data_IF_404126333975
#
_entry.id   IF_404126333975
#
_cell.length_a   1.000
_cell.length_b   1.000
_cell.length_c   1.000
_cell.angle_alpha   90.00
_cell.angle_beta   90.00
_cell.angle_gamma   90.00
#
_symmetry.space_group_name_H-M   'P 1'
#
loop_
_entity.id
_entity.type
_entity.pdbx_description
1 polymer ?
#
# COMPACT_ATOMS: atom_id res chain seq x y z
N UNK A 1 -21.84 8.44 -4.68
CA UNK A 1 -20.46 9.06 -4.44
C UNK A 1 -19.70 9.82 -4.85
N UNK A 2 -19.01 10.40 -4.78
CA UNK A 2 -18.01 11.45 -5.93
C UNK A 2 -16.35 10.98 -5.84
N UNK A 3 -16.11 11.04 -7.36
CA UNK A 3 -14.44 10.90 -7.66
C UNK A 3 -13.73 11.96 -7.17
N UNK A 4 -12.88 11.65 -6.48
CA UNK A 4 -11.76 12.82 -5.95
C UNK A 4 -10.75 13.51 -6.88
N UNK A 5 -10.66 12.60 -8.07
CA UNK A 5 -9.79 13.24 -8.72
C UNK A 5 -10.96 14.27 -10.31
N UNK A 6 -11.80 13.57 -10.94
CA UNK A 6 -12.34 14.43 -11.33
C UNK A 6 -13.50 14.72 -11.10
N UNK A 7 -14.47 14.60 -9.75
CA UNK A 7 -16.02 15.23 -9.50
C UNK A 7 -17.38 14.93 -9.86
N UNK A 8 -16.88 13.79 -11.07
CA UNK A 8 -18.15 13.31 -11.05
C UNK A 8 -18.66 12.50 -10.46
N UNK A 9 -20.31 12.37 -10.83
CA UNK A 9 -21.06 11.70 -10.06
C UNK A 9 -20.65 10.03 -10.07
N UNK A 10 -20.47 9.29 -8.92
CA UNK A 10 -20.39 8.00 -9.30
C UNK A 10 -21.07 7.19 -8.71
N UNK A 11 -22.03 6.38 -9.22
CA UNK A 11 -23.72 5.93 -8.82
C UNK A 11 -23.24 4.56 -7.88
N UNK A 12 -24.20 4.34 -6.80
CA UNK A 12 -23.88 3.18 -5.95
C UNK A 12 -24.96 3.01 -4.73
N UNK A 13 -24.71 2.48 -3.52
CA UNK A 13 -25.45 1.90 -2.35
C UNK A 13 -24.77 1.89 -0.84
N UNK A 14 -25.67 1.58 -0.57
CA UNK A 14 -24.75 1.29 0.94
C UNK A 14 -24.69 -0.31 1.41
N UNK A 15 -23.59 -0.65 1.33
CA UNK A 15 -22.98 -2.16 2.17
C UNK A 15 -24.17 -2.58 2.98
N UNK A 16 -24.54 -3.32 3.04
CA UNK A 16 -25.53 -4.42 3.96
C UNK A 16 -25.06 -4.69 5.00
N UNK A 17 -23.77 -5.19 5.23
CA UNK A 17 -22.73 -5.81 6.03
C UNK A 17 -22.49 -4.55 6.95
N UNK A 18 -21.75 -3.58 6.87
CA UNK A 18 -20.98 -2.58 7.80
C UNK A 18 -21.60 -0.97 6.97
N UNK A 19 -22.42 -0.92 6.64
CA UNK A 19 -22.96 0.17 5.79
C UNK A 19 -21.90 1.34 5.08
N UNK A 20 -21.15 1.00 4.52
CA UNK A 20 -20.18 1.79 3.75
C UNK A 20 -20.61 2.16 2.26
N UNK A 21 -20.15 3.02 1.75
CA UNK A 21 -20.91 3.67 0.47
C UNK A 21 -20.26 2.59 -0.77
N UNK A 22 -20.89 1.94 -1.56
CA UNK A 22 -20.36 0.97 -2.13
C UNK A 22 -20.70 1.19 -3.81
N UNK A 23 -19.75 1.11 -4.60
CA UNK A 23 -20.06 1.53 -6.32
C UNK A 23 -20.60 0.55 -6.49
N UNK A 24 -21.78 0.97 -8.06
CA UNK A 24 -22.58 -0.07 -8.55
C UNK A 24 -22.39 -1.00 -9.27
N UNK A 25 -22.56 -2.23 -9.31
CA UNK A 25 -21.53 -3.61 -9.36
C UNK A 25 -20.78 -3.78 -8.82
N UNK A 26 -20.26 -3.00 -7.62
CA UNK A 26 -19.00 -4.08 -6.92
C UNK A 26 -19.55 -5.14 -6.65
N UNK A 27 -18.43 -5.74 -6.69
CA UNK A 27 -18.39 -7.68 -6.14
C UNK A 27 -18.13 -7.68 -4.70
N UNK A 28 -17.21 -7.22 -4.45
CA UNK A 28 -17.21 -6.74 -2.69
C UNK A 28 -17.56 -5.54 -2.28
N UNK A 29 -17.20 -5.29 -0.55
CA UNK A 29 -17.42 -4.13 -0.71
C UNK A 29 -15.56 -3.96 -0.04
N UNK A 30 -15.53 -2.60 -0.64
CA UNK A 30 -13.98 -2.17 -0.26
C UNK A 30 -13.78 -2.05 0.90
N UNK A 31 -14.54 -1.62 2.07
CA UNK A 31 -14.41 -1.64 3.65
C UNK A 31 -13.87 -2.62 4.44
N UNK A 32 -14.98 -3.71 4.30
CA UNK A 32 -15.50 -4.86 4.88
C UNK A 32 -15.11 -6.26 4.10
N UNK A 33 -15.06 -6.02 2.38
CA UNK A 33 -14.72 -7.31 2.19
C UNK A 33 -15.90 -8.45 1.50
N UNK A 34 -17.12 -8.09 2.73
CA UNK A 34 -18.54 -8.45 2.12
C UNK A 34 -18.57 -8.90 0.36
N UNK A 35 -19.14 -9.89 0.00
CA UNK A 35 -19.70 -10.08 -1.03
C UNK A 35 -21.00 -9.48 -1.23
N UNK A 36 -21.00 -8.31 -2.79
CA UNK A 36 -22.28 -7.83 -2.83
C UNK A 36 -23.03 -9.04 -4.10
N UNK A 37 -22.20 -9.13 -4.74
CA UNK A 37 -22.67 -9.51 -6.18
C UNK A 37 -23.33 -10.66 -5.94
N UNK A 38 -24.75 -11.66 -6.44
CA UNK A 38 -25.02 -12.79 -6.49
C UNK A 38 -24.33 -13.78 -7.17
N UNK A 39 -24.08 -15.23 -5.76
CA UNK A 39 -22.98 -15.51 -6.60
C UNK A 39 -21.44 -15.84 -5.83
N UNK A 40 -21.01 -14.81 -5.28
CA UNK A 40 -19.59 -14.69 -4.68
C UNK A 40 -19.82 -15.11 -3.11
N UNK A 41 -20.83 -15.48 -2.44
CA UNK A 41 -21.01 -15.82 -1.20
C UNK A 41 -20.34 -17.39 -1.06
N UNK A 42 -20.24 -17.80 -1.73
CA UNK A 42 -19.96 -19.56 -1.74
C UNK A 42 -18.50 -20.12 -2.70
N UNK A 43 -17.65 -19.56 -2.19
CA UNK A 43 -16.34 -19.86 -3.13
C UNK A 43 -15.76 -20.85 -2.05
N UNK A 44 -15.84 -20.98 -0.81
CA UNK A 44 -15.15 -21.80 -0.24
C UNK A 44 -15.12 -23.20 -0.31
N UNK A 45 -16.16 -23.92 -1.15
CA UNK A 45 -16.00 -25.31 -0.54
C UNK A 45 -16.50 -26.23 -2.19
N UNK A 46 -14.94 -26.36 -2.74
CA UNK A 46 -14.82 -26.67 -4.08
C UNK A 46 -13.56 -27.29 -4.37
N UNK A 47 -12.96 -27.74 -3.26
CA UNK A 47 -11.67 -29.16 -3.87
C UNK A 47 -10.43 -28.76 -4.52
N UNK A 48 -9.59 -28.14 -3.64
CA UNK A 48 -8.20 -28.92 -3.92
C UNK A 48 -7.36 -28.64 -5.33
N UNK A 49 -6.92 -27.52 -5.54
CA UNK A 49 -5.88 -27.03 -6.44
C UNK A 49 -5.25 -26.54 -6.15
N UNK A 50 -4.47 -26.62 -5.05
CA UNK A 50 -3.26 -27.35 -4.38
C UNK A 50 -2.93 -28.57 -4.35
N UNK A 51 -2.81 -29.22 -5.88
CA UNK A 51 -2.18 -30.51 -5.97
C UNK A 51 -0.75 -30.27 -5.31
N UNK A 52 -0.07 -31.46 -4.26
CA UNK A 52 0.90 -30.58 -4.22
C UNK A 52 1.86 -31.37 -4.75
N UNK A 53 1.82 -31.16 -6.20
CA UNK A 53 2.80 -31.36 -7.12
C UNK A 53 3.52 -30.09 -7.29
N UNK A 54 5.24 -30.17 -7.19
CA UNK A 54 6.05 -29.33 -6.68
C UNK A 54 6.25 -27.90 -7.69
N UNK A 55 5.14 -27.45 -8.40
CA UNK A 55 5.27 -26.48 -9.32
C UNK A 55 4.90 -25.33 -8.97
N UNK A 56 4.10 -25.43 -7.73
CA UNK A 56 3.69 -23.88 -7.00
C UNK A 56 4.79 -23.36 -5.50
N UNK A 57 6.27 -23.82 -5.73
CA UNK A 57 7.08 -23.34 -5.17
C UNK A 57 7.36 -21.84 -4.64
N UNK A 58 6.42 -21.26 -3.94
CA UNK A 58 7.11 -19.66 -3.77
C UNK A 58 8.48 -19.52 -3.33
N UNK A 59 9.13 -20.20 -2.98
CA UNK A 59 10.35 -19.74 -1.95
C UNK A 59 11.26 -19.56 -3.44
N UNK A 60 11.26 -20.54 -4.93
CA UNK A 60 12.09 -20.19 -5.32
C UNK A 60 11.85 -19.04 -6.83
N UNK A 61 10.42 -18.73 -6.44
CA UNK A 61 9.95 -17.93 -7.17
C UNK A 61 10.63 -15.89 -6.95
N UNK A 62 12.26 -15.95 -6.91
CA UNK A 62 12.40 -14.88 -6.59
C UNK A 62 12.33 -13.66 -7.61
N UNK A 63 12.02 -12.70 -7.09
CA UNK A 63 11.93 -11.84 -7.84
C UNK A 63 13.12 -10.51 -8.55
N UNK A 64 13.34 -10.33 -9.46
CA UNK A 64 13.79 -9.40 -10.00
C UNK A 64 14.64 -7.96 -9.30
N UNK A 65 15.36 -7.54 -8.69
CA UNK A 65 16.08 -6.59 -8.13
C UNK A 65 15.49 -5.36 -8.48
N UNK A 66 15.44 -4.89 -9.91
CA UNK A 66 15.08 -3.70 -10.26
C UNK A 66 14.34 -2.37 -10.06
N UNK A 67 13.20 -3.48 -9.13
CA UNK A 67 12.36 -2.39 -8.54
C UNK A 67 10.74 -2.25 -9.60
N UNK A 68 11.35 -2.05 -10.79
CA UNK A 68 10.25 -1.67 -12.22
C UNK A 68 9.98 -3.32 -13.11
N UNK A 69 11.23 -4.22 -13.16
CA UNK A 69 10.85 -5.34 -14.21
C UNK A 69 9.95 -6.00 -13.44
N UNK A 70 9.40 -7.18 -14.30
CA UNK A 70 8.08 -8.12 -13.49
C UNK A 70 8.85 -9.37 -13.67
N UNK A 71 9.81 -9.24 -14.21
CA UNK A 71 10.80 -10.86 -14.37
C UNK A 71 11.32 -11.95 -12.66
N UNK A 72 11.60 -12.60 -13.08
CA UNK A 72 12.00 -13.46 -11.59
C UNK A 72 13.29 -13.98 -12.07
N UNK A 73 14.12 -14.74 -11.15
CA UNK A 73 15.37 -14.91 -11.29
C UNK A 73 15.34 -16.67 -11.37
N UNK A 74 15.72 -16.62 -12.43
CA UNK A 74 15.88 -18.42 -12.91
C UNK A 74 17.35 -18.60 -13.33
N UNK A 75 18.17 -19.28 -12.81
CA UNK A 75 19.40 -19.40 -13.05
C UNK A 75 20.40 -18.32 -12.77
N UNK A 76 19.94 -17.59 -11.99
CA UNK A 76 21.22 -16.46 -11.44
C UNK A 76 20.68 -15.49 -12.09
N UNK A 77 20.17 -15.10 -13.62
CA UNK A 77 19.23 -14.05 -13.87
C UNK A 77 18.29 -13.82 -14.13
N UNK A 78 17.65 -12.80 -14.88
CA UNK A 78 16.31 -12.28 -14.48
C UNK A 78 15.98 -13.23 -16.23
N UNK A 79 14.45 -13.65 -16.00
CA UNK A 79 13.77 -13.90 -17.15
C UNK A 79 13.87 -13.08 -18.59
N UNK A 80 13.46 -11.41 -18.02
CA UNK A 80 12.67 -10.49 -18.80
C UNK A 80 14.35 -9.26 -19.16
N UNK A 81 14.81 -9.39 -18.24
CA UNK A 81 16.35 -8.03 -18.60
C UNK A 81 17.38 -8.76 -18.16
N UNK A 82 17.62 -10.07 -18.39
CA UNK A 82 18.50 -10.37 -18.19
C UNK A 82 19.76 -10.33 -17.18
N UNK A 83 19.36 -9.76 -16.32
CA UNK A 83 20.11 -8.81 -14.99
C UNK A 83 20.54 -10.31 -13.86
N UNK A 84 21.48 -9.96 -13.38
CA UNK A 84 21.81 -10.68 -11.64
C UNK A 84 21.46 -10.29 -10.54
N UNK A 85 20.86 -10.90 -9.72
CA UNK A 85 20.84 -10.64 -8.47
C UNK A 85 22.43 -9.53 -7.85
N UNK A 86 22.21 -8.58 -7.52
CA UNK A 86 23.53 -7.67 -7.34
C UNK A 86 24.23 -6.99 -8.77
N UNK A 87 23.91 -6.79 -9.58
CA UNK A 87 24.02 -5.72 -11.02
C UNK A 87 23.51 -4.73 -10.38
N UNK A 88 23.23 -3.88 -9.47
CA UNK A 88 22.83 -2.66 -9.59
C UNK A 88 24.74 -1.72 -9.97
N UNK A 89 24.22 -1.61 -11.24
CA UNK A 89 25.13 -0.89 -12.13
C UNK A 89 25.61 0.41 -10.61
N UNK A 90 26.96 0.42 -10.62
CA UNK A 90 27.68 1.66 -9.64
C UNK A 90 27.19 2.83 -10.38
N UNK A 91 26.33 3.79 -10.10
CA UNK A 91 26.04 4.97 -10.76
C UNK A 91 27.19 5.90 -9.59
N UNK A 92 27.80 6.80 -9.96
CA UNK A 92 28.71 7.82 -8.86
C UNK A 92 29.16 7.38 -8.05
N UNK A 93 30.75 6.97 -8.20
CA UNK A 93 31.51 7.15 -6.49
C UNK A 93 31.58 8.95 -6.68
N UNK A 94 31.53 9.35 -5.42
CA UNK A 94 32.84 9.88 -4.88
C UNK A 94 32.80 11.65 -4.99
N UNK A 95 32.33 12.31 -3.86
CA UNK A 95 32.93 13.16 -3.08
C UNK A 95 31.31 14.19 -2.33
N UNK A 96 31.64 13.92 -1.24
CA UNK A 96 32.46 15.03 0.43
C UNK A 96 31.75 14.25 0.95
N UNK A 97 33.27 13.63 1.91
CA UNK A 97 33.11 13.42 3.47
C UNK A 97 33.95 14.69 4.11
N UNK A 98 33.24 15.63 4.36
CA UNK A 98 34.05 16.23 5.41
C UNK A 98 32.81 17.32 6.79
N UNK A 99 33.52 16.60 8.18
CA UNK A 99 33.13 16.77 9.21
C UNK A 99 32.69 18.57 8.87
N UNK A 100 31.82 18.49 9.90
CA UNK A 100 31.76 19.64 11.10
C UNK A 100 30.14 19.49 12.36
N UNK A 101 30.95 19.36 13.50
CA UNK A 101 30.43 19.05 14.15
C UNK A 101 29.09 20.63 15.14
N UNK A 102 28.65 20.24 16.21
CA UNK A 102 27.80 20.93 17.11
C UNK A 102 26.91 22.13 16.51
N UNK A 103 25.70 21.89 17.37
CA UNK A 103 24.91 22.96 17.90
C UNK A 103 23.59 21.92 18.47
N UNK A 104 23.93 21.24 19.97
CA UNK A 104 23.99 22.85 21.21
C UNK A 104 22.54 22.81 21.59
N UNK A 105 21.87 22.37 22.63
CA UNK A 105 20.24 22.54 22.90
C UNK A 105 20.51 23.85 23.39
N UNK A 106 19.37 24.81 23.21
CA UNK A 106 18.81 25.44 23.57
C UNK A 106 17.19 24.88 24.26
N UNK A 107 17.02 25.74 24.93
CA UNK A 107 15.85 25.51 26.41
C UNK A 107 15.20 27.03 25.40
N UNK A 108 13.94 26.74 25.92
CA UNK A 108 12.68 27.89 26.20
C UNK A 108 11.79 27.11 27.38
N UNK A 109 11.99 28.29 28.30
CA UNK A 109 11.24 28.59 29.95
C UNK A 109 10.24 29.63 29.41
N UNK A 110 9.28 29.94 30.04
CA UNK A 110 8.35 30.74 30.04
C UNK A 110 7.26 31.26 29.34
N UNK A 111 5.75 31.30 28.93
CA UNK A 111 4.86 31.69 30.42
C UNK A 111 4.67 33.22 29.71
N UNK A 112 3.38 33.29 29.00
CA UNK A 112 2.56 34.62 29.01
C UNK A 112 1.18 34.40 29.20
N UNK A 113 0.19 35.17 29.57
CA UNK A 113 -0.85 35.45 30.78
C UNK A 113 -2.30 35.67 29.76
N UNK A 114 -3.22 35.20 30.44
CA UNK A 114 -4.70 35.44 30.41
C UNK A 114 -5.32 36.59 29.70
N UNK A 115 -6.39 37.02 29.09
CA UNK A 115 -7.76 37.25 29.63
C UNK A 115 -8.50 37.02 28.92
N UNK A 116 -10.14 37.07 29.27
CA UNK A 116 -11.50 36.72 28.97
C UNK A 116 -12.32 36.81 28.43
N UNK A 117 -13.38 36.01 27.86
CA UNK A 117 -14.58 36.18 27.24
C UNK A 117 -15.58 35.51 28.36
N UNK A 118 -16.01 35.26 28.92
CA UNK A 118 -18.01 36.37 29.43
C UNK A 118 -18.17 35.57 28.08
N UNK A 119 -19.57 35.08 27.92
CA UNK A 119 -20.81 35.34 28.64
C UNK A 119 -21.77 34.24 28.51
N UNK A 120 -22.63 33.89 29.92
CA UNK A 120 -23.45 32.88 30.18
C UNK A 120 -24.84 33.44 29.13
N UNK A 121 -25.62 32.75 28.67
CA UNK A 121 -26.84 32.45 28.41
C UNK A 121 -27.38 31.80 27.11
N UNK A 122 -28.38 30.95 27.13
CA UNK A 122 -29.48 30.30 28.20
C UNK A 122 -30.11 29.09 27.44
#
# INVERSE_FOLDING_TARGET
>A
MKCPHCEKELSGSLCPECGEGVLEGANYCMACGAPLAEGLAHVAEEDGFLDDNDDFDLESRVLCPDGSCTGIIVDGLCTECGRAPGDVEATDDKLVEASEDKSEEATEEKADEKPKSDDKNA
#
